data_IF_969236790172
#
_entry.id   IF_969236790172
#
_cell.length_a   1.000
_cell.length_b   1.000
_cell.length_c   1.000
_cell.angle_alpha   90.00
_cell.angle_beta   90.00
_cell.angle_gamma   90.00
#
_symmetry.space_group_name_H-M   'P 1'
#
loop_
_entity.id
_entity.type
_entity.pdbx_description
1 polymer ?
#
# COMPACT_ATOMS: atom_id res chain seq x y z
N UNK A 1 11.03 10.44 17.76
CA UNK A 1 11.81 9.53 16.73
C UNK A 1 10.94 9.44 15.29
N UNK A 2 11.78 9.12 15.17
CA UNK A 2 11.20 8.85 13.55
C UNK A 2 11.31 7.33 13.18
N UNK A 3 9.91 7.03 12.72
CA UNK A 3 10.66 5.59 12.40
C UNK A 3 10.74 5.48 10.85
N UNK A 4 10.78 4.86 10.70
CA UNK A 4 11.28 4.31 8.69
C UNK A 4 10.38 3.60 8.41
N UNK A 5 9.20 3.95 7.17
CA UNK A 5 8.41 2.96 6.60
C UNK A 5 8.67 2.34 6.08
N UNK A 6 9.42 1.16 5.28
CA UNK A 6 9.93 0.75 4.09
C UNK A 6 8.91 -0.37 3.38
N UNK A 7 8.34 -0.09 2.07
CA UNK A 7 7.53 -0.70 1.59
C UNK A 7 8.21 -1.99 0.59
N UNK A 8 7.97 -2.90 0.58
CA UNK A 8 8.83 -3.78 -0.38
C UNK A 8 7.78 -4.06 -1.41
N UNK A 9 8.56 -4.98 -2.92
CA UNK A 9 7.35 -5.07 -3.48
C UNK A 9 5.96 -5.80 -3.55
N UNK A 10 6.31 -6.93 -2.60
CA UNK A 10 5.45 -7.73 -1.82
C UNK A 10 4.57 -7.22 -1.87
N UNK A 11 4.79 -6.02 -0.48
CA UNK A 11 3.51 -5.57 0.04
C UNK A 11 3.06 -4.70 -0.50
N UNK A 12 3.38 -3.86 -1.55
CA UNK A 12 3.04 -2.82 -3.09
C UNK A 12 2.10 -3.61 -3.72
N UNK A 13 1.99 -5.15 -3.79
CA UNK A 13 1.42 -5.96 -4.77
C UNK A 13 0.28 -6.52 -3.85
N UNK A 14 0.07 -6.29 -2.35
CA UNK A 14 -0.89 -6.73 -1.70
C UNK A 14 -1.79 -5.26 -1.73
N UNK A 15 -1.43 -4.34 -1.80
CA UNK A 15 -2.21 -2.92 -1.86
C UNK A 15 -2.70 -3.02 -3.42
N UNK A 16 -2.33 -3.26 -4.03
CA UNK A 16 -2.67 -3.06 -5.46
C UNK A 16 -4.14 -4.03 -5.77
N UNK A 17 -3.52 -5.25 -5.09
CA UNK A 17 -4.40 -6.76 -5.39
C UNK A 17 -6.09 -5.62 -4.55
N UNK A 18 -5.95 -5.35 -3.45
CA UNK A 18 -7.12 -5.40 -2.78
C UNK A 18 -7.62 -3.68 -3.73
N UNK A 19 -6.70 -3.23 -4.24
CA UNK A 19 -7.04 -1.81 -5.35
C UNK A 19 -7.97 -2.26 -5.93
N UNK A 20 -7.24 -3.57 -7.01
CA UNK A 20 -8.15 -3.44 -8.40
C UNK A 20 -9.14 -4.69 -8.20
N UNK A 21 -9.25 -5.48 -7.07
CA UNK A 21 -10.50 -5.99 -6.96
C UNK A 21 -11.74 -5.30 -6.66
N UNK A 22 -11.56 -3.89 -6.58
CA UNK A 22 -12.80 -3.37 -5.96
C UNK A 22 -13.88 -3.11 -5.04
N UNK A 23 -13.58 -4.21 -4.53
CA UNK A 23 -14.50 -4.64 -3.18
C UNK A 23 -14.68 -3.94 -1.87
N UNK A 24 -13.89 -2.88 -1.99
CA UNK A 24 -13.42 -2.28 -0.43
C UNK A 24 -13.10 -0.83 -0.71
N UNK A 25 -13.21 0.16 -0.17
CA UNK A 25 -12.88 1.48 0.13
C UNK A 25 -11.24 1.14 -0.01
N UNK A 26 -10.39 1.69 -0.29
CA UNK A 26 -8.99 1.83 0.08
C UNK A 26 -8.68 2.66 1.79
N UNK A 27 -9.72 3.62 2.05
CA UNK A 27 -9.67 3.98 3.42
C UNK A 27 -10.17 2.84 4.34
N UNK A 28 -10.78 1.94 4.21
CA UNK A 28 -11.79 1.45 4.65
C UNK A 28 -11.31 0.33 5.19
N UNK A 29 -10.77 0.15 6.91
CA UNK A 29 -10.04 -0.82 7.74
C UNK A 29 -9.97 -2.18 6.94
N UNK A 30 -10.93 -2.99 6.58
CA UNK A 30 -10.96 -4.19 6.32
C UNK A 30 -10.64 -3.73 4.79
N UNK A 31 -10.23 -3.08 4.17
CA UNK A 31 -9.26 -3.43 2.99
C UNK A 31 -7.93 -3.80 3.67
N UNK A 32 -7.83 -2.75 4.26
CA UNK A 32 -6.14 -3.36 5.04
C UNK A 32 -5.66 -4.73 5.77
N UNK A 33 -7.13 -4.95 6.46
CA UNK A 33 -7.60 -6.26 7.33
C UNK A 33 -6.85 -7.64 6.29
N UNK A 34 -7.57 -7.38 4.95
CA UNK A 34 -7.23 -8.18 4.18
C UNK A 34 -6.23 -8.85 3.52
N UNK A 35 -4.71 -7.91 4.08
CA UNK A 35 -3.44 -7.83 3.76
C UNK A 35 -2.58 -7.97 5.28
N UNK A 36 -1.23 -8.45 5.44
CA UNK A 36 -0.14 -8.32 6.25
C UNK A 36 0.11 -7.17 6.51
N UNK A 37 -0.14 -6.34 5.70
CA UNK A 37 0.01 -4.73 6.27
C UNK A 37 -0.20 -3.99 7.58
N UNK A 38 0.52 -3.36 8.31
CA UNK A 38 -0.12 -2.58 9.23
C UNK A 38 -0.29 -1.66 8.78
N UNK A 39 -1.02 -0.37 9.75
CA UNK A 39 -1.44 0.25 10.06
C UNK A 39 -0.72 1.50 9.17
N UNK A 40 0.89 1.11 9.73
CA UNK A 40 1.71 2.73 9.39
C UNK A 40 2.11 2.06 8.07
N UNK A 41 2.36 0.71 7.53
CA UNK A 41 2.63 0.77 6.47
C UNK A 41 1.48 1.25 4.97
N UNK A 42 0.14 1.14 5.60
CA UNK A 42 -1.00 1.04 5.02
C UNK A 42 -1.72 2.63 4.35
N UNK A 43 -0.79 3.36 5.60
CA UNK A 43 -1.23 4.83 5.37
C UNK A 43 0.10 5.63 4.75
N UNK A 44 1.38 5.05 4.95
CA UNK A 44 2.85 5.33 4.10
C UNK A 44 2.43 5.10 2.60
N UNK A 45 1.34 4.10 2.04
CA UNK A 45 1.22 3.69 0.73
C UNK A 45 0.14 4.62 0.15
N UNK A 46 -0.57 4.98 0.99
CA UNK A 46 -1.70 6.15 0.83
C UNK A 46 -0.93 7.16 0.53
N UNK A 47 -0.23 7.84 1.41
CA UNK A 47 0.40 8.72 1.48
C UNK A 47 1.63 9.42 0.20
N UNK A 48 2.10 8.02 -0.03
CA UNK A 48 3.61 7.94 -0.77
C UNK A 48 3.34 7.46 -2.23
N UNK A 49 1.59 7.33 -2.33
CA UNK A 49 1.38 6.57 -3.75
C UNK A 49 2.18 6.30 -4.67
N UNK A 50 1.60 7.73 -5.31
CA UNK A 50 2.68 7.93 -6.81
C UNK A 50 4.19 7.45 -6.64
N UNK A 51 5.11 7.73 -5.49
CA UNK A 51 6.24 7.86 -5.58
C UNK A 51 6.37 5.85 -5.64
N UNK A 52 5.60 5.40 -4.83
CA UNK A 52 5.99 3.60 -4.37
C UNK A 52 5.24 3.49 -6.08
N UNK A 53 4.38 3.52 -6.36
CA UNK A 53 3.73 3.42 -7.60
C UNK A 53 5.12 3.20 -8.76
N UNK A 54 5.68 4.55 -8.97
CA UNK A 54 6.61 4.47 -9.88
C UNK A 54 7.82 3.76 -9.79
N UNK A 55 8.39 4.11 -8.37
CA UNK A 55 9.46 3.07 -7.83
C UNK A 55 9.12 1.45 -8.76
N UNK A 56 7.63 1.01 -8.14
CA UNK A 56 7.57 -0.46 -8.13
C UNK A 56 6.96 -0.84 -9.58
N UNK A 57 6.21 0.40 -10.52
CA UNK A 57 5.43 -0.27 -11.48
C UNK A 57 6.01 0.74 -12.38
N UNK A 58 6.64 1.94 -12.31
CA UNK A 58 6.77 2.82 -13.47
C UNK A 58 8.23 3.12 -14.08
N UNK A 59 9.20 2.01 -13.90
CA UNK A 59 10.02 2.32 -13.72
C UNK A 59 10.24 2.05 -15.74
N UNK A 60 9.06 1.82 -16.27
CA UNK A 60 9.24 1.49 -17.63
C UNK A 60 10.02 1.61 -17.87
#
# INVERSE_FOLDING_TARGET
MSETVKIDRSQWKEYRDIQESGEFNMLDPRARQMTSLSKNEWIHIITHYDDLRDEFEGGK
#
